data_IF_869583199919
#
_entry.id   IF_869583199919
#
_cell.length_a   1.000
_cell.length_b   1.000
_cell.length_c   1.000
_cell.angle_alpha   90.00
_cell.angle_beta   90.00
_cell.angle_gamma   90.00
#
_symmetry.space_group_name_H-M   'P 1'
#
loop_
_entity.id
_entity.type
_entity.pdbx_description
1 polymer ?
#
# COMPACT_ATOMS: atom_id res chain seq x y z
N UNK A 1 26.79 9.14 0.66
CA UNK A 1 25.27 8.33 0.16
C UNK A 1 25.14 7.50 -0.71
N UNK A 2 25.04 6.17 -0.14
CA UNK A 2 25.21 4.71 -1.43
C UNK A 2 23.82 4.92 -2.22
N UNK A 3 23.84 4.55 -2.95
CA UNK A 3 22.60 4.64 -3.89
C UNK A 3 21.70 3.27 -3.59
N UNK A 4 21.50 2.79 -2.59
CA UNK A 4 20.91 1.87 -1.80
C UNK A 4 20.57 2.74 -0.35
N UNK A 5 21.03 4.14 -0.11
CA UNK A 5 20.21 4.70 0.95
C UNK A 5 19.16 5.66 0.13
N UNK A 6 19.82 6.19 -0.43
CA UNK A 6 18.50 6.86 -1.76
C UNK A 6 17.40 6.60 -2.34
N UNK A 7 17.72 4.80 -2.37
CA UNK A 7 16.64 4.21 -2.75
C UNK A 7 15.30 3.47 -1.93
N UNK A 8 16.43 3.17 -0.25
CA UNK A 8 15.43 3.10 0.60
C UNK A 8 14.64 3.89 1.44
N UNK A 9 15.33 5.29 1.08
CA UNK A 9 14.39 7.12 1.42
C UNK A 9 13.25 7.07 0.80
N UNK A 10 13.81 7.04 -0.32
CA UNK A 10 12.48 7.02 -1.86
C UNK A 10 11.51 6.03 -1.57
N UNK A 11 11.61 4.80 -1.22
CA UNK A 11 10.55 3.80 -0.87
C UNK A 11 9.84 3.99 0.09
N UNK A 12 10.33 4.72 1.35
CA UNK A 12 9.61 5.24 2.19
C UNK A 12 8.62 6.24 2.05
N UNK A 13 9.34 7.04 1.38
CA UNK A 13 8.76 8.34 0.89
C UNK A 13 7.44 7.85 -0.31
N UNK A 14 7.97 7.00 -0.80
CA UNK A 14 6.44 6.26 -1.93
C UNK A 14 5.61 5.14 -1.17
N UNK A 15 5.84 5.40 -0.01
CA UNK A 15 4.68 4.58 1.04
C UNK A 15 4.28 5.43 1.93
N UNK A 16 4.47 6.16 2.31
CA UNK A 16 4.20 7.65 3.01
C UNK A 16 2.75 8.27 1.81
N UNK A 17 2.97 8.40 0.69
CA UNK A 17 2.11 9.00 -0.29
C UNK A 17 1.65 8.24 -0.51
N UNK A 18 1.65 7.23 -0.75
CA UNK A 18 0.32 5.58 -1.02
C UNK A 18 -0.61 5.77 -0.27
N UNK A 19 -0.27 5.91 1.14
CA UNK A 19 -0.98 5.89 2.48
C UNK A 19 -1.44 7.12 2.27
N UNK A 20 -1.25 8.28 2.05
CA UNK A 20 -2.24 9.50 1.71
C UNK A 20 -3.10 9.22 1.04
N UNK A 21 -3.08 9.14 -0.29
CA UNK A 21 -4.01 8.86 -1.34
C UNK A 21 -4.76 7.76 -1.26
N UNK A 22 -4.51 6.59 -0.50
CA UNK A 22 -5.29 5.99 0.08
C UNK A 22 -6.31 6.36 0.72
N UNK A 23 -5.90 6.79 1.40
CA UNK A 23 -6.80 7.20 2.89
C UNK A 23 -7.98 8.35 2.27
N UNK A 24 -7.37 9.62 1.20
CA UNK A 24 -7.66 10.56 0.53
C UNK A 24 -8.58 10.02 -0.40
N UNK A 25 -8.60 9.00 -1.17
CA UNK A 25 -9.71 7.92 -1.99
C UNK A 25 -10.55 7.26 -1.30
N UNK A 26 -10.53 6.82 -0.04
CA UNK A 26 -11.91 5.90 0.58
C UNK A 26 -12.54 7.01 1.27
N UNK A 27 -11.54 8.41 1.82
CA UNK A 27 -12.61 9.25 2.24
C UNK A 27 -13.80 10.43 0.96
N UNK A 28 -12.74 10.90 0.07
CA UNK A 28 -13.49 11.16 -1.08
C UNK A 28 -15.13 10.25 -1.43
N UNK A 29 -14.48 8.98 -1.76
CA UNK A 29 -15.56 7.92 -2.04
C UNK A 29 -17.00 8.12 -1.23
N UNK A 30 -16.24 7.70 0.39
CA UNK A 30 -17.46 7.93 1.20
C UNK A 30 -18.40 9.10 1.51
N UNK A 31 -17.90 10.30 1.07
CA UNK A 31 -18.28 11.60 0.42
C UNK A 31 -19.11 11.68 -0.54
N UNK A 32 -19.69 10.99 -1.09
CA UNK A 32 -19.95 11.29 -2.76
C UNK A 32 -19.45 11.92 -3.63
N UNK A 33 -18.30 12.32 -3.84
CA UNK A 33 -17.18 12.97 -4.41
C UNK A 33 -16.75 12.01 -5.70
N UNK A 34 -17.52 11.64 -6.64
CA UNK A 34 -16.93 10.49 -7.44
C UNK A 34 -15.96 11.07 -8.11
N UNK A 35 -15.95 12.92 -8.42
CA UNK A 35 -14.49 12.61 -9.13
C UNK A 35 -13.43 13.07 -8.86
N UNK A 36 -12.84 13.87 -6.97
CA UNK A 36 -11.76 13.45 -6.30
C UNK A 36 -11.18 12.24 -6.22
N UNK A 37 -12.00 11.49 -5.71
CA UNK A 37 -12.00 9.94 -5.80
C UNK A 37 -11.27 9.21 -6.47
N UNK A 38 -11.67 9.37 -7.79
CA UNK A 38 -11.20 9.00 -8.98
C UNK A 38 -9.70 9.12 -8.95
N UNK A 39 -9.71 10.26 -9.04
CA UNK A 39 -8.46 11.02 -9.21
C UNK A 39 -7.44 10.77 -8.20
N UNK A 40 -7.61 10.37 -6.78
CA UNK A 40 -6.79 9.81 -5.95
C UNK A 40 -6.66 8.91 -6.18
N UNK A 41 -7.50 7.56 -6.80
CA UNK A 41 -7.50 6.64 -7.28
C UNK A 41 -6.58 5.94 -8.36
N UNK A 42 -6.46 7.32 -9.02
CA UNK A 42 -5.83 6.84 -10.22
C UNK A 42 -4.20 7.41 -10.10
N UNK A 43 -3.89 8.28 -9.14
CA UNK A 43 -2.66 8.95 -8.17
C UNK A 43 -1.76 7.39 -7.78
N UNK A 44 -2.99 6.63 -6.58
CA UNK A 44 -2.46 5.57 -6.04
C UNK A 44 -1.91 4.31 -6.76
N UNK A 45 -2.42 3.82 -7.95
CA UNK A 45 -2.21 2.83 -8.66
C UNK A 45 -1.01 3.15 -9.46
N UNK A 46 -0.30 4.84 -9.50
CA UNK A 46 0.72 5.02 -10.23
C UNK A 46 2.09 4.77 -8.87
N UNK A 47 1.16 5.21 -7.96
CA UNK A 47 2.17 4.76 -6.26
C UNK A 47 2.91 3.83 -6.37
N UNK A 48 1.79 2.92 -6.63
CA UNK A 48 1.46 1.04 -6.75
C UNK A 48 2.97 0.92 -7.44
N UNK A 49 2.90 0.86 -8.70
CA UNK A 49 3.92 1.08 -9.37
C UNK A 49 5.28 1.35 -9.60
N UNK A 50 5.55 2.32 -9.04
CA UNK A 50 6.85 2.98 -8.47
C UNK A 50 7.26 1.97 -6.85
N UNK A 51 6.10 1.96 -6.21
CA UNK A 51 6.60 0.65 -5.08
C UNK A 51 7.75 -0.26 -4.97
N UNK A 52 6.21 -0.86 -5.83
CA UNK A 52 6.51 -2.34 -6.89
C UNK A 52 8.17 -2.03 -7.44
N UNK A 53 8.54 -1.04 -8.46
CA UNK A 53 9.82 -1.07 -8.88
C UNK A 53 10.84 -0.98 -7.83
N UNK A 54 10.92 0.29 -7.01
CA UNK A 54 11.22 0.65 -6.32
C UNK A 54 11.97 -0.39 -4.50
N UNK A 55 11.04 -1.37 -4.48
CA UNK A 55 11.11 -2.66 -3.66
C UNK A 55 12.01 -3.66 -4.61
N UNK A 56 11.16 -3.85 -5.79
CA UNK A 56 12.23 -4.96 -6.42
C UNK A 56 14.25 -4.82 -6.73
N UNK A 57 13.89 -3.65 -6.81
CA UNK A 57 15.34 -3.21 -6.97
C UNK A 57 16.42 -3.12 -5.77
N UNK A 58 15.71 -2.81 -4.77
CA UNK A 58 16.06 -3.15 -3.62
C UNK A 58 16.39 -4.99 -3.19
N UNK A 59 15.69 -5.63 -3.90
CA UNK A 59 15.35 -6.90 -3.44
C UNK A 59 16.49 -7.46 -4.37
N UNK A 60 16.83 -7.24 -5.68
CA UNK A 60 17.81 -7.31 -6.60
C UNK A 60 19.33 -6.53 -5.91
N UNK A 61 19.08 -5.59 -5.40
CA UNK A 61 20.78 -5.09 -4.82
C UNK A 61 20.98 -6.06 -3.43
N UNK A 62 20.25 -6.51 -2.78
CA UNK A 62 20.46 -7.08 -1.40
C UNK A 62 19.54 -8.48 -1.78
N UNK A 63 20.21 -9.23 -2.57
CA UNK A 63 19.35 -11.00 -2.80
C UNK A 63 19.25 -11.35 -1.22
N UNK A 64 18.33 -11.31 -0.04
CA UNK A 64 18.04 -11.85 1.06
C UNK A 64 17.11 -12.42 1.24
N UNK A 65 17.04 -13.45 1.86
CA UNK A 65 15.49 -14.37 1.90
C UNK A 65 14.51 -13.59 2.60
N UNK A 66 14.85 -12.65 3.68
CA UNK A 66 14.01 -11.96 4.15
C UNK A 66 13.76 -11.17 3.53
N UNK A 67 13.71 -10.36 2.71
CA UNK A 67 13.71 -9.16 2.12
C UNK A 67 13.19 -9.52 0.76
N UNK A 68 13.02 -10.86 -0.07
CA UNK A 68 11.64 -11.09 -0.96
C UNK A 68 10.85 -11.54 0.11
N UNK A 69 10.57 -12.06 1.15
CA UNK A 69 9.38 -12.64 2.10
C UNK A 69 9.01 -10.80 2.09
N UNK A 70 9.59 -10.00 2.89
CA UNK A 70 9.01 -8.72 2.93
C UNK A 70 8.11 -7.55 1.65
N UNK A 71 8.78 -8.06 0.54
CA UNK A 71 8.65 -7.40 -1.15
C UNK A 71 7.47 -8.32 -0.59
N UNK A 72 7.03 -9.30 -0.64
CA UNK A 72 5.72 -10.48 -1.16
C UNK A 72 4.38 -10.21 0.15
N UNK A 73 4.76 -9.29 1.04
CA UNK A 73 3.98 -8.76 1.92
C UNK A 73 3.36 -7.52 1.51
N UNK A 74 4.39 -6.62 1.03
CA UNK A 74 4.37 -5.25 0.71
C UNK A 74 2.99 -5.57 -0.17
N UNK A 75 3.58 -6.46 -1.17
CA UNK A 75 2.64 -6.85 -2.74
C UNK A 75 1.21 -6.80 -2.20
N UNK A 76 1.18 -8.01 -1.21
CA UNK A 76 -0.29 -8.26 -0.38
C UNK A 76 -0.40 -7.40 -0.09
N UNK A 77 -0.27 -5.92 0.65
CA UNK A 77 -0.78 -4.87 1.29
C UNK A 77 -1.34 -4.12 -0.17
N UNK A 78 -0.49 -3.63 -0.92
CA UNK A 78 -1.32 -3.28 -1.86
C UNK A 78 -2.22 -3.48 -2.75
N UNK A 79 -2.39 -5.21 -2.72
CA UNK A 79 -3.29 -5.26 -3.15
C UNK A 79 -4.84 -5.29 -2.11
N UNK A 80 -4.61 -5.42 -1.15
CA UNK A 80 -5.62 -4.86 0.12
C UNK A 80 -5.70 -3.92 -0.15
N UNK A 81 -5.14 -2.47 -0.41
CA UNK A 81 -5.11 -0.91 -0.56
C UNK A 81 -6.63 -1.13 -1.98
N UNK A 82 -6.01 -1.52 -3.04
CA UNK A 82 -6.44 -1.51 -4.50
C UNK A 82 -7.93 -2.29 -3.87
N UNK A 83 -7.81 -3.31 -3.50
CA UNK A 83 -9.60 -3.60 -3.17
C UNK A 83 -10.25 -3.20 -2.55
N UNK A 84 -9.83 -2.31 -1.15
CA UNK A 84 -10.71 -1.35 -0.36
C UNK A 84 -10.94 0.02 -1.25
N UNK A 85 -9.78 0.51 -2.05
CA UNK A 85 -9.88 1.69 -3.09
C UNK A 85 -11.27 1.42 -4.05
N UNK A 86 -11.19 0.02 -4.75
CA UNK A 86 -12.15 0.04 -5.78
C UNK A 86 -13.50 -0.53 -4.91
N UNK A 87 -13.84 -0.92 -4.23
CA UNK A 87 -14.78 -1.42 -3.49
C UNK A 87 -16.11 0.11 -2.71
N UNK A 88 -14.45 0.93 -2.00
CA UNK A 88 -15.00 2.31 -2.04
C UNK A 88 -15.25 3.05 -2.82
N UNK A 89 -15.24 3.15 -4.12
CA UNK A 89 -15.54 3.81 -5.11
C UNK A 89 -16.78 3.42 -5.93
N UNK A 90 -17.15 1.99 -5.63
CA UNK A 90 -18.80 1.77 -5.95
C UNK A 90 -19.75 1.28 -5.44
N UNK A 91 -19.60 2.10 -4.11
CA UNK A 91 -20.76 2.24 -3.06
C UNK A 91 -21.22 0.94 -2.53
N UNK A 92 -20.36 0.00 -3.11
CA UNK A 92 -20.92 -1.69 -2.19
C UNK A 92 -20.09 -2.16 -0.82
N UNK A 93 -19.50 -0.94 -0.17
CA UNK A 93 -19.21 -0.93 0.73
C UNK A 93 -20.39 -0.15 2.14
N UNK A 94 -21.65 -1.45 2.32
CA UNK A 94 -22.91 -0.90 2.72
C UNK A 94 -22.74 -2.24 4.05
N UNK A 95 -22.69 -1.73 5.22
CA UNK A 95 -22.85 -2.66 6.93
C UNK A 95 -22.09 -3.57 6.55
N UNK A 96 -21.68 -4.88 6.68
CA UNK A 96 -21.16 -5.84 7.22
C UNK A 96 -19.78 -6.03 6.13
N UNK A 97 -19.58 -5.59 4.91
CA UNK A 97 -18.25 -6.27 4.22
C UNK A 97 -17.43 -4.81 4.63
N UNK A 98 -17.41 -3.63 5.05
CA UNK A 98 -16.91 -2.62 5.38
C UNK A 98 -16.03 -2.47 6.23
N UNK A 99 -16.69 -3.42 7.65
CA UNK A 99 -15.73 -4.00 8.92
C UNK A 99 -14.71 -5.23 8.08
N UNK A 100 -15.05 -6.17 7.68
CA UNK A 100 -14.22 -7.25 6.93
C UNK A 100 -13.23 -6.52 6.37
N UNK A 101 -13.54 -5.33 5.40
CA UNK A 101 -12.23 -4.61 4.39
C UNK A 101 -11.34 -3.87 5.52
N UNK A 102 -11.68 -3.50 6.51
CA UNK A 102 -10.99 -2.63 7.22
C UNK A 102 -10.35 -3.44 8.16
N UNK A 103 -11.04 -4.85 9.03
CA UNK A 103 -10.17 -5.85 9.45
C UNK A 103 -9.34 -6.61 8.56
N UNK A 104 -9.00 -6.28 7.06
CA UNK A 104 -8.41 -7.44 6.23
C UNK A 104 -6.95 -6.40 6.21
N UNK A 105 -7.48 -4.94 6.17
CA UNK A 105 -6.46 -3.80 5.63
C UNK A 105 -5.71 -3.89 7.39
N UNK A 106 -6.17 -3.69 8.11
CA UNK A 106 -5.77 -3.98 10.10
C UNK A 106 -4.97 -5.12 10.17
N UNK A 107 -4.90 -6.28 9.45
CA UNK A 107 -4.19 -7.99 9.79
C UNK A 107 -3.59 -7.15 8.61
N UNK A 108 -3.81 -6.91 7.39
CA UNK A 108 -2.19 -6.95 6.03
C UNK A 108 -1.30 -5.63 6.70
N UNK A 109 -2.11 -4.58 7.66
CA UNK A 109 -0.87 -3.33 8.41
C UNK A 109 0.07 -4.27 8.91
N UNK A 110 -0.50 -5.00 10.16
CA UNK A 110 -0.03 -5.93 11.18
C UNK A 110 0.85 -6.73 10.86
N UNK A 111 0.52 -7.72 9.38
CA UNK A 111 1.57 -8.33 9.07
C UNK A 111 2.89 -7.91 8.29
N UNK A 112 2.67 -6.53 8.24
CA UNK A 112 3.59 -5.90 7.62
C UNK A 112 4.67 -5.56 8.43
N UNK A 113 4.04 -4.80 9.77
CA UNK A 113 4.73 -4.59 11.12
C UNK A 113 5.99 -5.72 11.57
N UNK A 114 4.85 -7.22 11.69
CA UNK A 114 5.37 -8.09 11.83
C UNK A 114 6.44 -8.03 11.35
N UNK A 115 6.80 -8.41 9.87
CA UNK A 115 7.50 -8.72 9.23
C UNK A 115 8.12 -7.75 9.29
N UNK A 116 8.46 -6.87 9.50
CA UNK A 116 9.10 -5.35 9.27
C UNK A 116 9.80 -5.02 10.23
N UNK A 117 9.77 -5.67 11.75
CA UNK A 117 10.34 -5.34 12.79
C UNK A 117 10.82 -6.69 13.51
N UNK A 118 10.14 -7.57 13.27
CA UNK A 118 10.43 -8.95 13.94
C UNK A 118 11.08 -9.96 12.92
N UNK A 119 11.03 -9.62 11.81
CA UNK A 119 11.83 -10.42 11.11
C UNK A 119 13.41 -9.74 10.32
N UNK A 120 12.93 -8.74 10.10
CA UNK A 120 14.00 -7.88 9.75
C UNK A 120 14.56 -6.64 9.92
N UNK A 121 14.28 -6.62 11.30
CA UNK A 121 14.98 -5.59 12.71
C UNK A 121 16.15 -6.38 12.79
#
# INVERSE_FOLDING_TARGET
MGTYDIMVHSHSLFWLIAFITFTLSVVFSGKGKAKPAKIMHMILRLCYILLLITGISMIVMNFYWATFVKGLLAFWLIFMMELIAVRSSKGILEGRQKTTFWIGFAAAVTLVFIFGYGVTG
#
